data_IF_823538550486
#
_entry.id   IF_823538550486
#
_cell.length_a   1.000
_cell.length_b   1.000
_cell.length_c   1.000
_cell.angle_alpha   90.00
_cell.angle_beta   90.00
_cell.angle_gamma   90.00
#
_symmetry.space_group_name_H-M   'P 1'
#
loop_
_entity.id
_entity.type
_entity.pdbx_description
1 polymer ?
#
# COMPACT_ATOMS: atom_id res chain seq x y z
N UNK A 1 -45.74 -19.33 28.55
CA UNK A 1 -46.67 -19.86 27.70
C UNK A 1 -46.06 -19.29 26.12
N UNK A 2 -45.34 -20.20 25.52
CA UNK A 2 -45.58 -22.15 25.59
C UNK A 2 -44.04 -22.71 24.75
N UNK A 3 -43.71 -23.64 25.78
CA UNK A 3 -42.39 -24.32 24.87
C UNK A 3 -42.86 -25.18 23.35
N UNK A 4 -41.89 -25.09 22.60
CA UNK A 4 -41.72 -26.51 21.77
C UNK A 4 -40.42 -26.47 21.19
N UNK A 5 -39.84 -27.53 22.12
CA UNK A 5 -38.81 -28.88 21.75
C UNK A 5 -39.37 -29.68 20.62
N UNK A 6 -38.62 -30.03 19.84
CA UNK A 6 -38.67 -30.91 19.23
C UNK A 6 -36.97 -31.68 18.55
N UNK A 7 -36.95 -32.79 19.85
CA UNK A 7 -35.65 -33.76 19.23
C UNK A 7 -35.89 -34.78 18.34
N UNK A 8 -34.71 -35.91 17.95
CA UNK A 8 -34.84 -36.68 17.58
C UNK A 8 -34.37 -36.89 16.07
N UNK A 9 -34.05 -38.15 15.82
CA UNK A 9 -32.99 -39.27 15.79
C UNK A 9 -32.03 -39.87 14.88
N UNK A 10 -30.94 -40.21 15.60
CA UNK A 10 -30.03 -41.04 14.84
C UNK A 10 -30.40 -41.82 13.78
N UNK A 11 -29.35 -42.11 12.81
CA UNK A 11 -29.41 -43.47 12.30
C UNK A 11 -27.61 -43.55 11.59
N UNK A 12 -26.95 -44.47 12.46
CA UNK A 12 -26.08 -45.11 12.06
C UNK A 12 -25.86 -45.93 10.85
N UNK A 13 -24.82 -46.40 9.68
CA UNK A 13 -24.72 -47.53 9.28
C UNK A 13 -22.93 -47.75 9.64
N UNK A 14 -23.01 -49.08 10.03
CA UNK A 14 -21.16 -49.75 9.79
C UNK A 14 -21.44 -50.53 8.83
N UNK A 15 -20.45 -50.74 8.33
CA UNK A 15 -19.73 -51.89 7.08
C UNK A 15 -18.63 -51.97 7.29
N UNK A 16 -18.64 -53.45 7.35
CA UNK A 16 -17.26 -53.83 7.77
C UNK A 16 -16.39 -54.04 6.32
N UNK A 17 -14.52 -54.40 6.57
CA UNK A 17 -13.93 -55.01 6.40
C UNK A 17 -13.86 -56.14 4.94
N UNK A 18 -12.32 -55.93 4.31
CA UNK A 18 -11.87 -57.08 3.85
C UNK A 18 -10.59 -57.26 3.65
N UNK A 19 -9.96 -57.91 4.72
CA UNK A 19 -8.50 -58.15 4.35
C UNK A 19 -7.86 -59.21 3.36
N UNK A 20 -7.01 -59.09 2.18
CA UNK A 20 -6.46 -59.91 1.42
C UNK A 20 -4.88 -59.83 1.63
N UNK A 21 -4.63 -61.21 2.66
CA UNK A 21 -2.94 -61.30 2.32
C UNK A 21 -3.23 -62.36 1.16
N UNK A 22 -1.05 -62.01 0.70
CA UNK A 22 -0.71 -63.00 -0.63
C UNK A 22 0.19 -62.59 -0.56
N UNK A 23 1.39 -63.62 -0.26
CA UNK A 23 2.50 -63.66 0.11
C UNK A 23 3.03 -64.37 -1.23
N UNK A 24 4.13 -63.99 -1.42
CA UNK A 24 5.40 -64.98 -2.08
C UNK A 24 6.41 -64.74 -2.94
N UNK A 25 7.55 -65.31 -1.97
CA UNK A 25 9.08 -65.25 -1.47
C UNK A 25 9.43 -64.88 -3.40
N UNK A 26 11.04 -64.32 -3.21
CA UNK A 26 12.13 -65.16 -3.34
C UNK A 26 12.55 -64.51 -5.31
N UNK A 27 13.70 -63.67 -5.33
CA UNK A 27 15.12 -63.92 -5.03
C UNK A 27 16.04 -62.23 -5.33
N UNK A 28 17.27 -62.20 -5.19
CA UNK A 28 18.24 -61.64 -5.22
C UNK A 28 18.46 -60.61 -6.27
N UNK A 29 18.76 -59.67 -5.89
CA UNK A 29 19.46 -58.87 -7.05
C UNK A 29 19.92 -57.81 -6.65
N UNK A 30 21.15 -57.23 -6.08
CA UNK A 30 21.84 -56.06 -5.83
C UNK A 30 21.30 -54.53 -6.11
N UNK A 31 21.18 -54.20 -4.66
CA UNK A 31 20.47 -52.40 -4.24
C UNK A 31 21.96 -51.86 -5.04
N UNK A 32 21.10 -50.79 -6.03
CA UNK A 32 22.40 -49.10 -6.11
C UNK A 32 20.94 -48.48 -6.30
N UNK A 33 21.04 -48.04 -4.95
CA UNK A 33 20.14 -46.31 -4.02
C UNK A 33 20.12 -45.37 -5.41
N UNK A 34 19.10 -44.92 -5.50
CA UNK A 34 19.00 -44.24 -6.01
C UNK A 34 18.98 -42.52 -5.25
N UNK A 35 20.19 -41.85 -5.03
CA UNK A 35 20.07 -40.89 -4.37
C UNK A 35 19.04 -39.85 -4.64
N UNK A 36 18.28 -39.22 -3.94
CA UNK A 36 17.54 -38.21 -3.93
C UNK A 36 17.94 -36.94 -4.20
N UNK A 37 18.50 -36.26 -5.42
CA UNK A 37 18.75 -35.07 -5.62
C UNK A 37 18.02 -34.30 -4.94
N UNK A 38 18.03 -33.37 -4.47
CA UNK A 38 16.51 -32.01 -3.94
C UNK A 38 16.26 -31.67 -5.23
N UNK A 39 15.00 -31.83 -5.34
CA UNK A 39 14.47 -30.82 -6.36
C UNK A 39 14.43 -29.46 -6.47
N UNK A 40 15.78 -28.93 -6.63
CA UNK A 40 16.08 -27.36 -6.87
C UNK A 40 14.41 -27.02 -7.68
N UNK A 41 13.34 -26.11 -6.72
CA UNK A 41 12.54 -26.10 -7.08
C UNK A 41 13.07 -24.51 -8.75
N UNK A 42 12.35 -24.14 -9.64
CA UNK A 42 13.07 -23.28 -10.67
C UNK A 42 13.34 -21.92 -10.49
N UNK A 43 14.72 -21.59 -9.82
CA UNK A 43 15.32 -20.01 -9.86
C UNK A 43 14.67 -19.42 -10.55
N UNK A 44 13.84 -18.43 -10.80
CA UNK A 44 13.31 -17.42 -11.32
C UNK A 44 14.27 -16.81 -11.35
N UNK A 45 14.92 -16.65 -12.75
CA UNK A 45 16.35 -15.77 -13.01
C UNK A 45 15.94 -14.28 -13.27
N UNK A 46 16.22 -13.99 -12.07
CA UNK A 46 16.66 -12.39 -12.01
C UNK A 46 17.80 -12.28 -11.14
N UNK A 47 18.60 -11.53 -11.24
CA UNK A 47 19.65 -10.56 -10.68
C UNK A 47 19.87 -11.20 -8.96
N UNK A 48 20.78 -11.59 -8.35
CA UNK A 48 20.36 -12.15 -6.97
C UNK A 48 21.23 -10.39 -6.18
N UNK A 49 20.19 -10.10 -6.03
CA UNK A 49 19.90 -8.39 -5.13
C UNK A 49 20.37 -8.39 -3.86
N UNK A 50 20.87 -9.66 -3.22
CA UNK A 50 20.83 -10.25 -1.52
C UNK A 50 22.38 -9.79 -1.14
N UNK A 51 22.77 -9.28 -2.07
CA UNK A 51 24.40 -8.68 -1.69
C UNK A 51 24.41 -7.36 -1.14
N UNK A 52 23.37 -6.50 -1.64
CA UNK A 52 23.25 -5.22 -1.48
C UNK A 52 22.06 -4.92 -0.54
N UNK A 53 21.73 -5.72 0.11
CA UNK A 53 21.23 -5.59 1.91
C UNK A 53 21.60 -5.19 2.89
N UNK A 54 21.48 -4.15 3.71
CA UNK A 54 22.04 -3.58 4.57
C UNK A 54 22.25 -4.66 5.72
N UNK A 55 23.58 -4.57 6.54
CA UNK A 55 24.03 -6.23 7.31
C UNK A 55 23.25 -6.11 8.20
N UNK A 56 22.07 -5.26 8.73
CA UNK A 56 20.93 -5.42 9.94
C UNK A 56 20.17 -6.42 9.00
N UNK A 57 19.58 -5.76 7.64
CA UNK A 57 18.35 -6.67 6.93
C UNK A 57 18.92 -7.88 6.93
N UNK A 58 20.20 -8.05 6.44
CA UNK A 58 20.69 -9.48 5.70
C UNK A 58 20.67 -10.29 7.00
N UNK A 59 21.25 -9.75 8.31
CA UNK A 59 21.09 -11.00 9.38
C UNK A 59 19.40 -10.90 9.97
N UNK A 60 18.58 -10.24 9.85
CA UNK A 60 17.08 -10.19 10.25
C UNK A 60 16.76 -11.30 9.57
N UNK A 61 16.88 -11.20 8.64
CA UNK A 61 16.17 -11.80 7.38
C UNK A 61 14.69 -11.35 7.01
N UNK A 62 14.62 -9.91 7.29
CA UNK A 62 13.42 -9.19 7.20
C UNK A 62 13.89 -7.77 6.84
N UNK A 63 12.77 -6.95 6.48
CA UNK A 63 12.68 -5.51 6.68
C UNK A 63 11.46 -5.29 7.56
N UNK A 64 12.15 -3.83 8.11
CA UNK A 64 10.92 -3.52 9.46
C UNK A 64 10.60 -2.23 8.44
N UNK A 65 9.41 -2.05 8.10
CA UNK A 65 8.85 -0.93 6.77
C UNK A 65 7.42 0.07 8.05
N UNK A 66 7.39 1.98 7.85
CA UNK A 66 6.79 2.41 8.77
C UNK A 66 6.22 2.08 7.75
N UNK A 67 4.24 2.44 8.04
CA UNK A 67 3.71 2.38 6.96
C UNK A 67 2.29 2.78 7.78
N UNK A 68 2.03 3.76 7.49
CA UNK A 68 0.14 4.32 7.59
C UNK A 68 -0.91 3.66 7.04
N UNK A 69 -1.34 2.51 7.65
CA UNK A 69 -2.51 1.94 7.26
C UNK A 69 -3.70 2.05 7.02
N UNK A 70 -3.60 3.44 6.68
CA UNK A 70 -5.23 4.21 6.37
C UNK A 70 -5.94 4.97 5.16
N UNK A 71 -4.73 4.41 4.07
CA UNK A 71 -4.72 5.19 3.25
C UNK A 71 -5.27 4.30 1.61
N UNK A 72 -6.38 3.12 1.83
CA UNK A 72 -6.95 2.73 0.77
C UNK A 72 -7.47 3.22 -0.76
N UNK A 73 -6.70 2.49 -1.95
CA UNK A 73 -6.52 1.11 -1.78
C UNK A 73 -4.85 0.71 -1.72
N UNK A 74 -4.08 1.84 -1.31
CA UNK A 74 -2.33 1.74 -1.12
C UNK A 74 -2.08 1.15 -0.42
N UNK A 75 -2.28 1.86 0.95
CA UNK A 75 -2.05 0.89 2.18
C UNK A 75 -3.15 0.76 3.38
N UNK A 76 -3.67 -0.37 3.99
CA UNK A 76 -4.63 -0.11 5.18
C UNK A 76 -5.07 -1.54 5.93
N UNK A 77 -5.73 -1.06 7.04
CA UNK A 77 -6.01 -2.41 7.33
C UNK A 77 -7.18 -3.08 7.07
N UNK A 78 -6.93 -4.60 6.58
CA UNK A 78 -7.93 -5.37 6.70
C UNK A 78 -8.20 -6.31 7.83
N UNK A 79 -9.62 -6.02 7.95
CA UNK A 79 -10.50 -6.84 9.24
C UNK A 79 -9.67 -5.71 10.68
N UNK A 80 -8.93 -4.72 10.21
CA UNK A 80 -8.50 -3.62 11.20
C UNK A 80 -7.59 -4.49 12.44
N UNK A 81 -6.75 -5.71 11.25
CA UNK A 81 -4.88 -6.23 11.85
C UNK A 81 -3.97 -6.52 11.02
N UNK A 82 -4.25 -6.98 9.45
CA UNK A 82 -3.45 -7.07 8.54
C UNK A 82 -3.20 -5.91 7.98
N UNK A 83 -2.48 -5.57 7.85
CA UNK A 83 -1.30 -4.19 6.40
C UNK A 83 -1.82 -5.20 5.45
N UNK A 84 -2.83 -4.72 4.45
CA UNK A 84 -2.90 -4.81 3.03
C UNK A 84 -3.20 -3.63 1.47
N UNK A 85 -3.04 -3.95 0.40
CA UNK A 85 -2.96 -2.87 -0.30
C UNK A 85 -1.75 -2.85 -1.69
N UNK A 86 -2.33 -2.03 -2.55
CA UNK A 86 -1.11 -1.98 -3.71
C UNK A 86 0.57 -2.31 -3.29
N UNK A 87 0.84 -0.63 -2.28
CA UNK A 87 1.80 -0.73 -2.20
C UNK A 87 2.41 -1.93 -1.15
N UNK A 88 1.74 -2.39 -0.53
CA UNK A 88 2.11 -3.75 0.39
C UNK A 88 2.62 -5.08 -0.42
N UNK A 89 1.51 -5.20 -0.94
CA UNK A 89 2.27 -6.22 -2.31
C UNK A 89 2.93 -5.63 -3.23
N UNK A 90 2.68 -4.55 -3.65
CA UNK A 90 4.34 -4.40 -4.77
C UNK A 90 5.42 -4.96 -3.79
N UNK A 91 5.79 -4.09 -2.77
CA UNK A 91 6.91 -4.18 -1.90
C UNK A 91 7.05 -5.64 -1.16
N UNK A 92 6.29 -6.56 -0.89
CA UNK A 92 6.17 -7.81 -0.97
C UNK A 92 6.80 -8.20 -2.20
N UNK A 93 6.40 -8.21 -3.41
CA UNK A 93 7.54 -8.75 -4.34
C UNK A 93 8.75 -8.09 -4.28
N UNK A 94 9.20 -6.97 -4.18
CA UNK A 94 10.60 -6.30 -4.39
C UNK A 94 11.57 -6.91 -3.19
N UNK A 95 10.89 -7.27 -2.02
CA UNK A 95 11.61 -7.98 -1.10
C UNK A 95 11.77 -9.45 -1.07
N UNK A 96 11.00 -10.15 -2.20
CA UNK A 96 11.18 -11.90 -2.77
C UNK A 96 12.44 -11.49 -3.10
N UNK A 97 12.38 -10.42 -4.13
CA UNK A 97 14.04 -10.60 -4.97
C UNK A 97 15.11 -10.02 -3.96
N UNK A 98 14.98 -9.80 -3.26
CA UNK A 98 16.02 -9.72 -2.26
C UNK A 98 16.28 -11.26 -0.85
N UNK A 99 14.96 -12.04 -0.96
CA UNK A 99 15.20 -13.38 -0.11
C UNK A 99 14.66 -12.97 1.08
N UNK A 100 14.19 -11.78 1.51
CA UNK A 100 13.60 -11.30 2.92
C UNK A 100 11.79 -11.09 2.80
N UNK A 101 11.33 -11.12 4.00
CA UNK A 101 9.99 -10.81 4.44
C UNK A 101 10.23 -9.40 4.72
N UNK A 102 8.98 -8.81 5.06
CA UNK A 102 8.60 -7.53 5.28
C UNK A 102 7.67 -7.49 6.52
N UNK A 103 7.83 -6.84 7.72
CA UNK A 103 8.02 -6.58 9.10
C UNK A 103 6.92 -5.33 9.07
N UNK A 104 5.73 -5.30 8.91
CA UNK A 104 4.92 -4.24 8.31
C UNK A 104 4.10 -3.18 9.72
N UNK A 105 5.10 -2.24 10.06
CA UNK A 105 4.82 -1.46 11.30
C UNK A 105 3.69 -0.33 11.54
N UNK A 106 2.49 -0.36 11.57
CA UNK A 106 1.33 0.93 11.22
C UNK A 106 2.08 1.92 12.38
N UNK A 107 1.76 3.30 11.51
CA UNK A 107 1.94 4.51 12.07
C UNK A 107 1.49 5.73 11.93
N UNK A 108 1.51 6.76 12.36
CA UNK A 108 0.82 8.16 11.58
C UNK A 108 1.73 8.13 10.25
N UNK A 109 1.31 8.74 9.26
CA UNK A 109 2.06 9.23 8.17
C UNK A 109 3.05 10.13 8.40
N UNK A 110 2.80 11.63 9.17
CA UNK A 110 3.99 12.72 9.49
C UNK A 110 4.89 12.56 10.32
N UNK A 111 4.97 10.83 10.84
CA UNK A 111 5.78 10.50 11.87
C UNK A 111 7.10 9.52 11.06
N UNK A 112 6.60 8.37 10.08
CA UNK A 112 7.13 7.57 9.14
C UNK A 112 8.90 8.25 8.90
N UNK A 113 8.84 9.15 8.09
CA UNK A 113 10.21 9.56 7.23
C UNK A 113 10.96 10.10 8.70
N UNK A 114 10.54 10.42 10.00
CA UNK A 114 11.55 10.76 11.45
C UNK A 114 11.91 9.39 11.79
N UNK A 115 10.80 8.62 11.47
CA UNK A 115 11.34 7.36 12.39
C UNK A 115 12.22 6.53 11.52
N UNK A 116 12.55 6.88 10.60
CA UNK A 116 13.33 6.35 9.30
C UNK A 116 14.45 6.86 9.52
N UNK A 117 14.93 8.22 9.98
CA UNK A 117 15.76 8.35 10.22
C UNK A 117 16.31 8.32 11.44
N UNK A 118 15.82 8.30 12.21
CA UNK A 118 16.22 7.44 13.45
C UNK A 118 16.43 5.93 14.19
N UNK A 119 16.06 5.47 12.84
CA UNK A 119 16.50 4.11 12.49
C UNK A 119 15.54 2.99 13.42
N UNK A 120 14.14 3.32 13.48
CA UNK A 120 12.99 2.74 14.14
C UNK A 120 12.67 1.72 13.31
N UNK A 121 12.55 2.55 11.86
CA UNK A 121 11.99 1.48 10.84
C UNK A 121 13.55 1.37 9.77
N UNK A 122 13.26 0.36 9.40
CA UNK A 122 14.58 0.14 8.05
C UNK A 122 14.08 1.17 6.63
N UNK A 123 13.21 1.53 6.50
CA UNK A 123 12.36 2.05 5.45
C UNK A 123 10.84 2.65 5.80
N UNK A 124 10.40 3.58 4.99
CA UNK A 124 8.86 4.05 5.03
C UNK A 124 8.09 3.76 3.70
N UNK A 125 7.34 3.25 3.68
CA UNK A 125 5.97 3.11 2.52
C UNK A 125 5.27 3.21 2.76
N UNK A 126 4.60 4.53 2.50
CA UNK A 126 2.83 5.31 2.91
C UNK A 126 2.43 6.12 1.04
N UNK A 127 2.68 5.70 0.25
CA UNK A 127 2.27 6.59 -0.70
C UNK A 127 3.25 7.76 -0.97
N UNK A 128 4.48 8.37 -0.46
CA UNK A 128 4.93 9.44 -0.34
C UNK A 128 5.26 10.16 -1.70
N UNK A 129 4.70 11.29 -1.85
CA UNK A 129 4.94 12.25 -3.42
C UNK A 129 6.53 12.72 -2.51
N UNK A 130 7.23 12.35 -4.03
CA UNK A 130 8.44 12.34 -3.86
C UNK A 130 8.73 14.20 -4.46
N UNK A 131 9.42 14.88 -3.37
CA UNK A 131 9.24 16.41 -3.38
C UNK A 131 10.91 16.75 -2.52
N UNK A 132 11.47 17.92 -2.98
CA UNK A 132 12.45 18.55 -2.48
C UNK A 132 12.94 18.11 -0.81
N UNK A 133 11.99 18.91 -0.30
CA UNK A 133 12.01 18.81 1.25
C UNK A 133 12.33 17.67 1.65
N UNK A 134 11.67 16.27 1.12
CA UNK A 134 11.64 14.61 1.82
C UNK A 134 12.97 14.36 1.05
N UNK A 135 13.33 14.72 -0.29
CA UNK A 135 14.81 14.05 -0.83
C UNK A 135 16.35 14.42 0.21
N UNK A 136 15.76 16.09 0.27
CA UNK A 136 16.69 16.66 1.77
C UNK A 136 17.11 15.50 2.86
N UNK A 137 16.00 14.96 3.33
CA UNK A 137 15.51 13.99 4.82
C UNK A 137 15.84 12.44 3.94
N UNK A 138 15.47 11.68 3.17
CA UNK A 138 15.73 10.12 2.95
C UNK A 138 16.21 10.08 1.52
N UNK A 139 16.67 9.19 0.91
CA UNK A 139 16.47 8.82 -0.58
C UNK A 139 14.96 8.07 -0.31
N UNK A 140 14.25 8.45 -1.93
CA UNK A 140 13.69 7.99 -2.36
C UNK A 140 13.81 7.41 -3.79
N UNK A 141 13.09 6.16 -3.81
CA UNK A 141 12.98 5.39 -5.17
C UNK A 141 11.68 5.22 -5.62
N UNK A 142 11.48 5.87 -6.88
CA UNK A 142 9.89 6.02 -7.60
C UNK A 142 9.72 4.81 -8.15
N UNK A 143 8.04 4.51 -7.93
CA UNK A 143 7.98 3.22 -7.84
C UNK A 143 6.19 3.31 -8.75
N UNK A 144 5.70 4.56 -9.17
CA UNK A 144 4.30 5.22 -9.00
C UNK A 144 3.68 6.28 -9.29
N UNK A 145 2.58 7.03 -10.11
CA UNK A 145 2.71 8.44 -10.24
C UNK A 145 0.91 8.46 -10.03
N UNK A 146 0.67 9.57 -8.91
CA UNK A 146 -0.46 10.17 -8.42
C UNK A 146 -0.51 11.74 -8.63
N UNK A 147 -1.85 12.08 -8.62
CA UNK A 147 -1.72 13.66 -8.58
C UNK A 147 -2.81 13.95 -7.38
N UNK A 148 -3.03 15.12 -7.05
CA UNK A 148 -4.12 15.67 -6.33
C UNK A 148 -5.35 15.34 -6.76
N UNK A 149 -6.55 14.94 -6.32
CA UNK A 149 -8.03 14.91 -6.15
C UNK A 149 -9.14 15.44 -5.17
N UNK A 150 -10.02 16.14 -5.65
CA UNK A 150 -10.82 16.59 -4.93
C UNK A 150 -12.28 15.75 -4.92
N UNK A 151 -13.20 15.39 -3.53
CA UNK A 151 -14.26 14.49 -3.48
C UNK A 151 -15.43 15.81 -2.82
N UNK A 152 -16.56 15.34 -3.34
CA UNK A 152 -17.71 15.73 -2.85
C UNK A 152 -18.99 15.47 -2.35
N UNK A 153 -19.53 15.33 -1.45
CA UNK A 153 -21.40 14.79 -1.61
C UNK A 153 -21.84 15.33 -2.92
N UNK A 154 -22.35 13.37 -3.26
CA UNK A 154 -23.03 13.50 -4.69
C UNK A 154 -23.66 14.66 -4.79
N UNK A 155 -23.55 14.86 -5.97
CA UNK A 155 -24.39 16.45 -6.80
C UNK A 155 -23.84 17.49 -6.23
N UNK A 156 -22.52 17.39 -5.59
CA UNK A 156 -22.00 18.49 -5.26
C UNK A 156 -23.00 19.48 -4.79
N UNK A 157 -23.33 19.06 -3.48
CA UNK A 157 -24.61 20.11 -2.82
C UNK A 157 -24.18 21.76 -2.35
N UNK A 158 -22.90 21.35 -2.42
CA UNK A 158 -21.96 23.37 -1.53
C UNK A 158 -21.27 23.81 -2.87
N UNK A 159 -21.51 23.27 -4.08
CA UNK A 159 -21.10 23.91 -4.75
C UNK A 159 -19.26 24.02 -4.58
N UNK A 160 -18.71 23.05 -4.65
CA UNK A 160 -17.25 22.82 -4.24
C UNK A 160 -16.82 23.17 -6.10
N UNK A 161 -15.99 24.37 -5.90
CA UNK A 161 -14.93 24.20 -6.96
C UNK A 161 -13.74 24.72 -6.54
N UNK A 162 -12.64 23.50 -7.03
CA UNK A 162 -11.11 23.23 -7.03
C UNK A 162 -10.30 24.38 -6.71
N UNK A 163 -10.64 25.47 -8.09
CA UNK A 163 -10.15 26.94 -7.79
C UNK A 163 -10.68 27.93 -7.12
N UNK A 164 -11.71 27.72 -6.38
CA UNK A 164 -11.99 28.56 -5.64
C UNK A 164 -12.85 28.06 -4.43
N UNK A 165 -12.73 27.60 -3.54
CA UNK A 165 -12.99 26.81 -2.28
C UNK A 165 -12.96 27.63 -1.04
N UNK A 166 -12.73 29.09 -1.41
CA UNK A 166 -12.46 30.20 -0.16
C UNK A 166 -14.21 29.84 0.36
N UNK A 167 -14.07 29.68 1.74
CA UNK A 167 -14.86 29.78 2.75
C UNK A 167 -15.69 28.16 2.94
N UNK A 168 -15.20 27.30 2.61
CA UNK A 168 -15.66 26.32 2.16
C UNK A 168 -14.96 25.31 3.65
N UNK A 169 -15.61 24.25 3.76
CA UNK A 169 -14.70 23.31 4.78
C UNK A 169 -14.12 22.09 4.19
N UNK A 170 -12.96 21.65 4.30
CA UNK A 170 -12.14 20.82 3.90
C UNK A 170 -11.38 20.09 4.68
N UNK A 171 -11.52 18.54 4.36
CA UNK A 171 -10.48 17.29 5.27
C UNK A 171 -9.55 17.24 4.63
N UNK A 172 -8.74 16.87 5.61
CA UNK A 172 -7.56 16.52 4.80
C UNK A 172 -6.13 15.87 5.98
N UNK A 173 -5.59 15.15 5.69
CA UNK A 173 -4.45 14.64 6.35
C UNK A 173 -3.42 15.25 6.61
N UNK A 174 -2.89 15.03 7.60
CA UNK A 174 -1.58 15.68 8.41
C UNK A 174 -0.25 15.30 7.51
N UNK A 175 0.68 16.13 7.31
CA UNK A 175 1.53 16.01 7.01
C UNK A 175 1.37 15.29 5.14
N UNK A 176 0.89 15.43 4.37
CA UNK A 176 0.45 15.49 3.33
C UNK A 176 1.43 16.48 2.29
N UNK A 177 1.34 16.60 0.97
CA UNK A 177 1.78 17.79 -0.07
C UNK A 177 0.06 18.61 0.12
N UNK A 178 -0.88 17.68 0.34
CA UNK A 178 -2.41 18.76 -0.15
C UNK A 178 -2.25 19.72 1.75
N UNK A 179 -2.04 19.27 2.42
CA UNK A 179 -1.89 20.16 3.53
C UNK A 179 -0.91 21.33 3.77
N UNK A 180 0.43 20.71 3.36
CA UNK A 180 1.47 21.19 3.69
C UNK A 180 1.75 22.69 2.40
N UNK A 181 1.33 21.80 1.05
CA UNK A 181 2.30 22.92 -0.02
C UNK A 181 0.78 23.49 -0.68
N UNK A 182 -0.44 22.39 -1.07
CA UNK A 182 -1.57 23.23 -1.18
C UNK A 182 -2.47 23.99 -1.09
N UNK A 183 -2.85 23.66 0.47
CA UNK A 183 -3.64 24.73 1.10
C UNK A 183 -3.13 25.65 1.71
N UNK A 184 -2.08 25.85 1.58
CA UNK A 184 -0.83 27.42 1.90
C UNK A 184 -1.25 28.36 0.62
N UNK A 185 -0.87 27.59 -0.63
CA UNK A 185 -1.59 28.54 -1.79
C UNK A 185 -3.04 28.71 -1.72
N UNK A 186 -3.83 28.15 -1.64
CA UNK A 186 -5.44 28.53 -2.04
C UNK A 186 -5.43 29.31 -0.88
N UNK A 187 -5.26 29.30 0.75
CA UNK A 187 -5.14 30.52 1.73
C UNK A 187 -4.86 31.55 0.99
N UNK A 188 -3.35 31.80 0.71
CA UNK A 188 -3.12 32.70 0.06
C UNK A 188 -3.83 33.58 -0.87
N UNK A 189 -4.42 32.79 -2.03
CA UNK A 189 -4.97 33.06 -2.91
C UNK A 189 -6.58 33.68 -2.36
N UNK A 190 -7.31 33.16 -1.45
CA UNK A 190 -8.61 33.61 -0.80
C UNK A 190 -8.29 34.96 -0.31
N UNK A 191 -7.24 35.18 0.34
CA UNK A 191 -6.73 36.31 1.03
C UNK A 191 -6.59 37.25 0.09
N UNK A 192 -5.60 37.41 -0.99
CA UNK A 192 -5.67 38.06 -1.90
C UNK A 192 -7.06 38.26 -2.82
N UNK A 193 -7.96 37.48 -2.97
CA UNK A 193 -9.47 37.93 -3.74
C UNK A 193 -10.22 38.41 -2.31
N UNK A 194 -10.05 38.76 -1.31
CA UNK A 194 -10.76 38.92 -0.09
C UNK A 194 -11.72 38.36 0.29
N UNK A 195 -11.82 36.63 0.20
CA UNK A 195 -12.50 36.16 0.47
C UNK A 195 -12.10 35.48 1.59
N UNK A 196 -13.92 34.51 2.19
CA UNK A 196 -13.29 33.69 3.27
C UNK A 196 -12.21 32.87 3.14
N UNK A 197 -11.34 32.36 4.74
CA UNK A 197 -10.44 31.34 4.40
C UNK A 197 -10.61 29.92 4.49
N UNK A 198 -10.67 28.50 3.58
CA UNK A 198 -10.96 27.45 3.82
C UNK A 198 -10.75 26.95 5.39
N UNK A 199 -11.71 26.53 5.71
CA UNK A 199 -11.79 25.98 7.29
C UNK A 199 -11.16 24.95 7.18
N UNK A 200 -9.97 23.81 7.64
CA UNK A 200 -8.81 23.16 7.63
C UNK A 200 -9.82 21.71 8.57
N UNK A 201 -10.20 20.82 8.03
CA UNK A 201 -10.76 19.62 8.95
C UNK A 201 -9.31 18.73 8.95
N UNK A 202 -8.46 18.75 9.66
CA UNK A 202 -6.88 18.17 9.43
C UNK A 202 -7.20 16.81 10.58
N UNK A 203 -6.64 15.80 9.87
CA UNK A 203 -6.79 14.57 10.58
C UNK A 203 -5.68 13.48 10.58
N UNK A 204 -5.20 12.79 11.13
CA UNK A 204 -4.43 12.17 10.92
C UNK A 204 -3.64 10.99 10.31
N UNK A 205 -5.76 10.52 9.88
CA UNK A 205 -5.50 9.31 8.96
C UNK A 205 -6.61 9.67 7.93
N UNK A 206 -6.30 9.01 6.97
CA UNK A 206 -6.91 10.07 5.62
C UNK A 206 -8.62 9.03 5.14
N UNK A 207 -8.39 7.87 6.39
CA UNK A 207 -10.27 7.41 6.38
C UNK A 207 -10.69 8.05 7.50
N UNK A 208 -10.30 9.22 8.58
CA UNK A 208 -11.23 9.76 8.88
C UNK A 208 -11.15 11.20 8.22
N UNK A 209 -10.50 11.57 7.12
CA UNK A 209 -11.07 12.98 6.74
C UNK A 209 -12.34 12.17 5.48
N UNK A 210 -11.70 11.03 4.83
CA UNK A 210 -13.35 10.29 4.00
C UNK A 210 -14.22 10.36 5.04
N UNK A 211 -14.26 10.05 6.39
CA UNK A 211 -15.59 9.89 7.06
C UNK A 211 -15.73 10.94 7.27
N UNK A 212 -15.32 12.38 7.46
CA UNK A 212 -15.73 13.49 7.97
C UNK A 212 -16.35 13.96 6.50
N UNK A 213 -16.15 13.47 5.55
CA UNK A 213 -16.93 14.10 4.30
C UNK A 213 -18.14 13.32 3.76
N UNK A 214 -18.25 12.14 4.36
CA UNK A 214 -19.28 11.22 4.05
C UNK A 214 -20.43 11.47 5.36
N UNK A 215 -19.80 11.88 6.49
CA UNK A 215 -20.71 12.23 7.68
C UNK A 215 -21.07 13.76 7.73
N UNK A 216 -20.65 14.61 6.65
CA UNK A 216 -21.17 16.22 6.21
C UNK A 216 -20.83 17.06 6.99
N UNK A 217 -19.36 16.65 7.98
CA UNK A 217 -18.23 17.19 9.08
C UNK A 217 -17.69 18.60 7.92
N UNK A 218 -17.29 18.20 6.96
CA UNK A 218 -16.47 18.34 5.86
C UNK A 218 -17.21 18.64 4.72
N UNK A 219 -17.25 20.24 3.87
CA UNK A 219 -18.07 20.40 2.31
C UNK A 219 -17.18 19.28 1.46
N UNK A 220 -15.85 18.91 1.89
CA UNK A 220 -14.89 18.44 0.50
C UNK A 220 -13.74 18.03 1.05
N UNK A 221 -13.43 16.99 0.48
CA UNK A 221 -11.72 16.37 0.85
C UNK A 221 -10.59 16.52 -0.28
N UNK A 222 -9.47 16.31 -0.17
CA UNK A 222 -8.80 16.03 -0.92
C UNK A 222 -7.45 15.28 -0.47
N UNK A 223 -7.12 14.42 -1.19
CA UNK A 223 -5.79 13.45 -1.10
C UNK A 223 -5.83 13.22 -2.39
N UNK A 224 -4.75 12.14 -2.69
CA UNK A 224 -4.00 11.46 -3.93
C UNK A 224 -5.32 10.52 -4.63
N UNK A 225 -4.93 11.09 -6.07
CA UNK A 225 -6.29 10.29 -6.81
C UNK A 225 -6.51 8.78 -6.82
N UNK A 226 -5.08 7.85 -6.60
CA UNK A 226 -6.20 6.45 -5.95
C UNK A 226 -6.97 6.52 -5.31
N UNK A 227 -6.62 7.25 -3.94
CA UNK A 227 -7.29 7.10 -2.75
C UNK A 227 -8.75 7.62 -2.53
N UNK A 228 -8.83 8.51 -3.42
CA UNK A 228 -9.85 9.78 -3.64
C UNK A 228 -11.04 8.75 -4.78
N UNK A 229 -10.70 7.93 -6.18
CA UNK A 229 -11.15 7.49 -6.48
C UNK A 229 -11.90 5.87 -6.16
N UNK A 230 -10.91 5.44 -5.40
CA UNK A 230 -11.25 4.52 -4.31
C UNK A 230 -12.35 4.75 -3.12
N UNK A 231 -12.29 5.76 -2.57
CA UNK A 231 -13.38 5.94 -1.69
C UNK A 231 -14.71 6.40 -2.16
N UNK A 232 -14.86 7.19 -3.45
CA UNK A 232 -15.97 6.93 -4.53
C UNK A 232 -16.58 6.32 -4.57
N UNK A 233 -16.06 5.06 -4.72
CA UNK A 233 -16.27 3.77 -4.99
C UNK A 233 -17.04 2.75 -4.12
N UNK A 234 -16.25 2.68 -2.75
CA UNK A 234 -16.80 2.35 -1.53
C UNK A 234 -17.90 2.87 -0.90
N UNK A 235 -18.16 4.23 -1.39
CA UNK A 235 -19.04 4.76 -0.68
C UNK A 235 -20.87 4.77 -1.39
N UNK A 236 -20.76 3.63 -2.23
CA UNK A 236 -22.11 3.53 -3.41
C UNK A 236 -22.42 4.74 -3.53
N UNK A 237 -21.65 5.22 -4.14
CA UNK A 237 -21.94 6.70 -4.71
C UNK A 237 -22.74 7.91 -3.88
N UNK A 238 -22.40 7.85 -2.87
CA UNK A 238 -22.78 8.85 -2.09
C UNK A 238 -21.34 10.37 -2.24
N UNK A 239 -20.61 9.94 -2.78
CA UNK A 239 -19.03 11.06 -3.06
C UNK A 239 -19.21 10.90 -4.25
N UNK A 240 -18.12 11.92 -5.28
CA UNK A 240 -18.09 12.63 -6.66
C UNK A 240 -17.04 12.93 -6.51
N UNK A 241 -15.76 12.62 -7.60
CA UNK A 241 -14.86 13.33 -7.61
C UNK A 241 -15.41 14.56 -8.32
N UNK A 242 -14.66 16.03 -7.91
CA UNK A 242 -14.67 17.51 -8.49
C UNK A 242 -13.76 18.02 -9.04
N UNK A 243 -13.31 18.57 -10.22
CA UNK A 243 -11.97 18.70 -10.93
C UNK A 243 -11.48 18.00 -11.66
N UNK A 244 -10.19 18.33 -11.97
CA UNK A 244 -9.41 16.92 -12.76
C UNK A 244 -8.08 16.79 -11.80
N UNK A 245 -7.32 15.67 -12.44
CA UNK A 245 -6.38 15.29 -11.36
C UNK A 245 -5.09 16.72 -11.38
N UNK A 246 -4.71 16.92 -10.97
CA UNK A 246 -3.12 18.09 -10.68
C UNK A 246 -2.02 17.58 -9.57
N UNK A 247 -0.97 18.15 -10.07
CA UNK A 247 0.14 18.14 -8.96
C UNK A 247 0.71 16.43 -9.10
N UNK A 248 0.48 16.44 -10.40
CA UNK A 248 0.94 14.98 -10.80
C UNK A 248 2.99 14.46 -10.41
N UNK A 249 2.93 13.76 -9.47
CA UNK A 249 4.08 13.59 -9.09
C UNK A 249 4.46 12.06 -8.74
N UNK A 250 5.52 11.03 -8.71
CA UNK A 250 5.91 9.83 -8.38
C UNK A 250 5.31 9.64 -7.04
N UNK A 251 5.35 8.90 -6.51
CA UNK A 251 5.61 8.24 -5.10
C UNK A 251 6.69 7.78 -5.17
N UNK A 252 7.71 7.67 -3.90
CA UNK A 252 8.63 7.24 -3.60
C UNK A 252 8.91 6.26 -2.37
N UNK A 253 9.17 4.90 -1.96
CA UNK A 253 9.88 4.47 -1.04
C UNK A 253 11.04 4.77 -0.47
N UNK A 254 10.68 5.50 0.53
CA UNK A 254 11.30 6.18 2.22
C UNK A 254 12.66 5.69 2.38
N UNK A 255 14.24 5.73 2.13
CA UNK A 255 14.96 4.81 2.40
C UNK A 255 16.38 5.74 3.14
N UNK A 256 16.80 5.16 4.49
CA UNK A 256 17.72 6.08 5.04
C UNK A 256 18.55 6.63 3.87
N UNK A 257 19.29 8.04 4.69
CA UNK A 257 19.65 9.11 3.16
C UNK A 257 21.38 7.78 2.98
N UNK A 258 21.79 7.81 4.42
CA UNK A 258 23.26 6.45 4.48
C UNK A 258 23.17 5.55 3.46
N UNK A 259 21.64 4.79 3.00
CA UNK A 259 21.66 3.36 2.43
C UNK A 259 21.49 3.45 1.07
N UNK A 260 22.29 4.59 0.46
CA UNK A 260 21.97 4.65 -1.54
C UNK A 260 22.19 3.36 -2.02
N UNK A 261 23.36 2.61 -1.76
CA UNK A 261 23.29 1.31 -2.59
C UNK A 261 22.02 0.73 -2.22
N UNK A 262 21.18 0.49 -0.87
CA UNK A 262 20.20 0.02 -0.99
C UNK A 262 19.03 0.22 -2.11
N UNK A 263 18.80 1.62 -1.74
CA UNK A 263 17.60 2.29 -2.65
C UNK A 263 18.02 2.02 -4.40
N UNK A 264 19.13 2.03 -4.64
CA UNK A 264 19.43 1.67 -5.80
C UNK A 264 19.22 0.22 -6.41
N UNK A 265 19.95 -0.87 -4.85
CA UNK A 265 18.88 -1.81 -5.56
C UNK A 265 17.53 -2.45 -5.47
N UNK A 266 16.80 -1.83 -4.65
CA UNK A 266 15.45 -1.80 -4.96
C UNK A 266 15.07 -1.29 -6.08
N UNK A 267 15.52 -0.10 -7.02
CA UNK A 267 15.36 0.52 -8.28
C UNK A 267 15.08 -0.55 -9.09
N UNK A 268 16.27 -1.42 -9.01
CA UNK A 268 16.78 -2.76 -9.97
C UNK A 268 15.98 -3.98 -9.36
N UNK A 269 14.96 -4.15 -8.20
CA UNK A 269 13.99 -5.01 -8.00
C UNK A 269 12.75 -4.83 -8.91
N UNK A 270 12.60 -3.49 -8.75
CA UNK A 270 11.42 -2.53 -9.35
C UNK A 270 11.37 -2.82 -11.04
N UNK A 271 13.05 -2.48 -11.81
CA UNK A 271 13.04 -2.60 -13.25
C UNK A 271 12.62 -4.42 -13.61
N UNK A 272 13.27 -5.25 -12.24
CA UNK A 272 13.18 -7.03 -12.79
C UNK A 272 11.18 -7.24 -12.86
N UNK A 273 10.58 -6.54 -11.91
CA UNK A 273 9.35 -7.03 -11.51
C UNK A 273 8.33 -6.49 -12.34
N UNK A 274 9.47 -5.32 -13.28
CA UNK A 274 7.89 -4.59 -14.57
C UNK A 274 8.41 -5.55 -15.52
N UNK A 275 9.72 -5.56 -15.85
CA UNK A 275 9.99 -6.90 -17.09
C UNK A 275 9.51 -8.39 -16.99
N UNK A 276 9.39 -8.66 -15.41
CA UNK A 276 8.46 -10.04 -15.82
C UNK A 276 7.11 -10.25 -15.68
N UNK A 277 6.61 -8.53 -15.45
CA UNK A 277 5.14 -8.40 -15.46
C UNK A 277 4.50 -8.62 -13.96
N UNK A 278 5.41 -8.79 -12.97
CA UNK A 278 4.86 -8.27 -11.76
C UNK A 278 4.03 -7.51 -11.66
N UNK A 279 5.41 -6.32 -11.88
CA UNK A 279 4.67 -5.05 -11.71
C UNK A 279 3.30 -4.37 -12.01
N UNK A 280 3.07 -4.54 -13.37
CA UNK A 280 1.66 -4.77 -14.13
C UNK A 280 0.93 -5.41 -13.34
N UNK A 281 0.68 -6.31 -13.26
CA UNK A 281 -0.34 -6.90 -12.31
C UNK A 281 -0.53 -6.77 -11.28
N UNK A 282 0.22 -6.56 -9.99
CA UNK A 282 -0.02 -5.76 -9.30
C UNK A 282 -0.32 -4.67 -9.31
N UNK A 283 -0.26 -3.63 -9.94
CA UNK A 283 -1.38 -2.59 -10.62
C UNK A 283 -2.66 -2.89 -10.61
N UNK A 284 -2.76 -3.62 -11.27
CA UNK A 284 -4.32 -3.91 -11.89
C UNK A 284 -5.12 -4.74 -11.21
N UNK A 285 -4.29 -5.85 -10.18
CA UNK A 285 -4.70 -6.03 -9.15
C UNK A 285 -5.98 -5.13 -8.03
N UNK A 286 -5.26 -3.99 -8.14
CA UNK A 286 -5.81 -2.64 -7.37
C UNK A 286 -6.66 -1.79 -8.54
N UNK A 287 -6.71 -2.39 -9.50
CA UNK A 287 -7.41 -0.91 -10.34
C UNK A 287 -6.72 0.55 -10.31
N UNK A 288 -5.47 0.26 -10.48
CA UNK A 288 -4.32 1.21 -10.38
C UNK A 288 -3.47 1.45 -11.55
N UNK A 289 -3.79 0.89 -12.36
CA UNK A 289 -2.44 0.61 -13.55
C UNK A 289 -2.67 1.31 -14.16
N UNK A 290 -3.28 3.05 -14.49
CA UNK A 290 -3.44 4.39 -14.57
C UNK A 290 -1.86 5.17 -14.48
N UNK A 291 -1.24 4.84 -12.94
CA UNK A 291 -0.13 5.06 -12.49
C UNK A 291 0.90 4.48 -12.74
N UNK A 292 1.00 3.64 -13.48
CA UNK A 292 2.37 3.23 -13.64
C UNK A 292 3.34 3.90 -14.45
N UNK A 293 4.58 3.34 -13.94
CA UNK A 293 5.71 4.12 -14.33
C UNK A 293 6.86 3.47 -14.88
N UNK A 294 7.70 3.65 -15.96
CA UNK A 294 8.70 2.51 -16.65
C UNK A 294 10.23 2.98 -16.12
N UNK A 295 10.14 4.68 -15.97
CA UNK A 295 11.24 4.99 -15.43
C UNK A 295 11.51 4.98 -13.40
N UNK A 296 11.61 3.98 -12.85
CA UNK A 296 12.32 3.79 -12.08
C UNK A 296 13.62 4.44 -11.47
N UNK A 297 13.89 5.03 -10.43
CA UNK A 297 15.13 5.75 -10.03
C UNK A 297 15.31 6.32 -8.56
N UNK A 298 16.07 6.51 -8.34
CA UNK A 298 16.22 7.21 -6.55
C UNK A 298 16.50 8.62 -6.76
N UNK A 299 15.32 9.57 -6.18
CA UNK A 299 15.91 10.57 -5.83
C UNK A 299 15.46 11.41 -7.39
N UNK A 300 14.38 10.78 -7.81
CA UNK A 300 14.09 11.43 -9.50
C UNK A 300 13.69 13.01 -9.35
#
# INVERSE_FOLDING_TARGET
MSVLRRTLALSGVLVLAAAGCGSNSLEGGSSTSPSSAPSSAPSSGGPDLSGSLPPKIKAAGKIVVGVDASYPPNEFLQGGKTVVGMDVDLFNAVAQKFGVTVDWQPAGFDTIITGVQGGKYDMGISSFTINDKRKQQVNMVSYFNAGTLWATAKGNPKGINPDDACGKTVAVQKGTTQLEDDMPKRQAKCKADGKPEIKLVVRDKQDQATADLVGGKADAMLADSPVVLYAIKQTNGQLEQVGQIYDAAPYGYVVPKAETAFAQAITEALKSLNTDGTYKSTLQKWNNDSGAITDFAVNP
#
